data_IF_508805666817
#
_entry.id   IF_508805666817
#
_cell.length_a   1.000
_cell.length_b   1.000
_cell.length_c   1.000
_cell.angle_alpha   90.00
_cell.angle_beta   90.00
_cell.angle_gamma   90.00
#
_symmetry.space_group_name_H-M   'P 1'
#
loop_
_entity.id
_entity.type
_entity.pdbx_description
1 polymer ?
#
# COMPACT_ATOMS: atom_id res chain seq x y z
N UNK A 1 20.70 12.66 -5.31
CA UNK A 1 19.98 13.65 -4.73
C UNK A 1 20.68 13.70 -3.26
N UNK A 2 22.24 13.85 -3.69
CA UNK A 2 23.39 14.25 -2.65
C UNK A 2 22.60 15.24 -1.36
N UNK A 3 22.38 16.15 -1.51
CA UNK A 3 21.84 17.55 -0.36
C UNK A 3 20.49 17.04 -0.38
N UNK A 4 19.52 16.27 -0.59
CA UNK A 4 18.03 15.99 0.19
C UNK A 4 18.43 15.03 1.13
N UNK A 5 19.46 13.86 0.96
CA UNK A 5 19.70 13.27 1.71
C UNK A 5 20.37 13.68 2.86
N UNK A 6 21.36 14.27 2.99
CA UNK A 6 22.31 15.40 3.98
C UNK A 6 20.76 15.63 4.76
N UNK A 7 19.82 17.06 4.14
CA UNK A 7 19.40 17.65 5.10
C UNK A 7 18.28 16.89 5.33
N UNK A 8 17.71 15.60 4.86
CA UNK A 8 16.59 14.34 5.62
C UNK A 8 17.39 13.68 6.64
N UNK A 9 18.48 13.44 6.68
CA UNK A 9 19.49 12.66 7.66
C UNK A 9 19.74 13.85 8.90
N UNK A 10 20.22 14.35 8.34
CA UNK A 10 20.81 15.93 9.62
C UNK A 10 19.33 16.78 10.71
N UNK A 11 18.97 17.11 9.50
CA UNK A 11 17.68 17.99 10.09
C UNK A 11 16.67 17.30 10.35
N UNK A 12 16.13 16.15 9.94
CA UNK A 12 14.82 15.52 10.52
C UNK A 12 15.12 13.84 10.76
N UNK A 13 16.05 14.03 11.09
CA UNK A 13 16.92 12.38 11.79
C UNK A 13 16.50 10.92 10.44
N UNK A 14 16.43 11.34 9.82
CA UNK A 14 15.58 10.27 8.97
C UNK A 14 16.89 8.85 8.70
N UNK A 15 16.14 7.55 8.94
CA UNK A 15 17.18 6.50 8.99
C UNK A 15 17.30 5.96 7.48
N UNK A 16 18.20 6.34 6.75
CA UNK A 16 18.21 5.56 5.20
C UNK A 16 18.25 3.67 5.54
N UNK A 17 17.52 3.26 4.47
CA UNK A 17 17.23 1.34 4.25
C UNK A 17 17.94 1.29 2.66
N UNK A 18 19.43 0.98 3.16
CA UNK A 18 20.03 1.51 2.12
C UNK A 18 20.19 0.22 0.85
N UNK A 19 19.40 -0.60 1.87
CA UNK A 19 19.22 -1.92 0.88
C UNK A 19 17.66 -2.43 0.82
N UNK A 20 16.70 -1.54 1.01
CA UNK A 20 15.42 -1.91 0.41
C UNK A 20 15.38 -1.98 -0.96
N UNK A 21 15.04 -3.30 -1.24
CA UNK A 21 14.68 -3.73 -2.67
C UNK A 21 13.18 -3.55 -3.08
N UNK A 22 12.84 -3.46 -4.25
CA UNK A 22 11.23 -2.99 -4.86
C UNK A 22 10.97 -4.96 -4.94
N UNK A 23 9.83 -4.69 -4.95
CA UNK A 23 8.91 -6.35 -5.02
C UNK A 23 8.75 -5.88 -6.83
N UNK A 24 8.40 -5.22 -7.26
CA UNK A 24 7.93 -4.70 -8.54
C UNK A 24 8.46 -3.93 -9.25
N UNK A 25 8.12 -4.00 -10.85
CA UNK A 25 8.48 -2.65 -11.59
C UNK A 25 7.65 -1.60 -11.27
N UNK A 26 6.64 -1.59 -11.09
CA UNK A 26 5.59 -0.68 -11.03
C UNK A 26 5.08 -0.29 -9.47
N UNK A 27 4.49 0.68 -9.86
CA UNK A 27 3.93 1.30 -7.97
C UNK A 27 3.15 0.04 -7.22
N UNK A 28 2.21 -0.40 -8.01
CA UNK A 28 1.18 -1.51 -7.39
C UNK A 28 1.18 -2.76 -6.96
N UNK A 29 2.74 -3.51 -7.92
CA UNK A 29 2.95 -5.03 -6.92
C UNK A 29 3.97 -4.37 -5.10
N UNK A 30 4.39 -3.30 -5.48
CA UNK A 30 5.06 -2.38 -4.78
C UNK A 30 4.41 -2.10 -3.06
N UNK A 31 3.20 -1.31 -3.12
CA UNK A 31 2.27 -1.34 -2.75
C UNK A 31 0.85 -2.33 -1.94
N UNK A 32 0.83 -2.89 -3.08
CA UNK A 32 0.32 -4.49 -2.62
C UNK A 32 1.17 -5.52 -1.41
N UNK A 33 2.56 -5.31 -1.68
CA UNK A 33 3.16 -6.32 -0.82
C UNK A 33 3.28 -5.81 0.42
N UNK A 34 3.70 -4.38 0.67
CA UNK A 34 4.03 -3.90 2.06
C UNK A 34 2.26 -3.80 3.04
N UNK A 35 1.23 -3.94 2.07
CA UNK A 35 0.20 -3.67 2.90
C UNK A 35 -0.91 -4.80 2.79
N UNK A 36 -0.94 -5.60 1.99
CA UNK A 36 -1.32 -7.27 2.09
C UNK A 36 -0.41 -8.08 2.63
N UNK A 37 0.87 -8.23 3.07
CA UNK A 37 2.11 -8.60 3.96
C UNK A 37 2.39 -9.78 3.01
N UNK A 38 1.94 -10.23 1.44
CA UNK A 38 2.33 -10.53 0.51
C UNK A 38 3.37 -10.85 -0.23
N UNK A 39 4.25 -11.48 -0.75
CA UNK A 39 5.53 -11.52 -1.72
C UNK A 39 5.04 -11.62 -3.26
N UNK A 40 5.78 -10.87 -3.89
CA UNK A 40 5.82 -10.85 -5.44
C UNK A 40 5.01 -12.32 -6.18
N UNK A 41 5.58 -13.82 -5.61
CA UNK A 41 4.91 -14.88 -5.99
C UNK A 41 3.64 -14.86 -5.89
N UNK A 42 2.95 -14.25 -4.48
CA UNK A 42 1.29 -14.94 -4.07
C UNK A 42 0.94 -13.74 -5.68
N UNK A 43 1.15 -12.78 -5.96
CA UNK A 43 0.48 -11.98 -6.70
C UNK A 43 0.65 -12.00 -8.01
N UNK A 44 0.96 -13.22 -8.74
CA UNK A 44 0.90 -13.84 -10.20
C UNK A 44 0.25 -12.68 -10.99
N UNK A 45 0.69 -11.78 -11.79
CA UNK A 45 0.16 -10.76 -12.63
C UNK A 45 -1.23 -11.77 -13.06
N UNK A 46 -2.21 -10.66 -13.02
CA UNK A 46 -3.80 -10.46 -13.35
C UNK A 46 -4.69 -10.86 -12.43
N UNK A 47 -4.24 -11.90 -11.94
CA UNK A 47 -5.63 -12.86 -10.97
C UNK A 47 -5.94 -12.07 -10.15
N UNK A 48 -5.59 -10.98 -8.94
CA UNK A 48 -6.29 -10.76 -8.40
C UNK A 48 -6.84 -9.16 -8.78
N UNK A 49 -7.07 -9.12 -9.46
CA UNK A 49 -7.83 -7.88 -10.42
C UNK A 49 -9.21 -8.03 -10.68
N UNK A 50 -9.82 -8.99 -10.52
CA UNK A 50 -10.82 -9.67 -10.79
C UNK A 50 -12.26 -9.66 -9.92
N UNK A 51 -11.10 -10.30 -8.98
CA UNK A 51 -11.68 -10.66 -7.33
C UNK A 51 -11.69 -9.10 -6.18
N UNK A 52 -12.82 -8.95 -6.02
CA UNK A 52 -12.44 -7.95 -4.65
C UNK A 52 -11.31 -8.64 -3.34
N UNK A 53 -10.67 -7.59 -2.84
CA UNK A 53 -9.85 -7.47 -1.64
C UNK A 53 -10.75 -7.66 -0.13
N UNK A 54 -11.83 -7.76 -0.47
CA UNK A 54 -12.80 -7.61 0.89
C UNK A 54 -12.68 -9.25 1.71
N UNK A 55 -12.05 -10.05 1.39
CA UNK A 55 -11.73 -11.26 2.54
C UNK A 55 -10.12 -11.71 2.77
N UNK A 56 -9.56 -10.61 1.92
CA UNK A 56 -7.76 -10.11 2.12
C UNK A 56 -7.34 -10.25 3.12
N UNK A 57 -6.40 -10.12 3.72
CA UNK A 57 -5.58 -9.75 4.99
C UNK A 57 -4.95 -8.38 4.31
N UNK A 58 -5.21 -7.28 5.02
CA UNK A 58 -5.09 -5.52 4.83
C UNK A 58 -4.18 -5.12 6.46
N UNK A 59 -3.46 -4.88 6.39
CA UNK A 59 -2.78 -4.11 7.63
C UNK A 59 -3.75 -3.00 7.83
N UNK A 60 -3.82 -2.57 7.17
CA UNK A 60 -5.45 -1.18 7.91
C UNK A 60 -6.23 -2.13 8.69
N UNK A 61 -6.87 -3.15 8.29
CA UNK A 61 -7.77 -4.03 9.38
C UNK A 61 -7.13 -4.39 10.84
N UNK A 62 -5.72 -4.77 11.10
CA UNK A 62 -4.93 -4.85 11.85
C UNK A 62 -4.72 -3.83 13.01
N UNK A 63 -4.71 -2.56 12.37
CA UNK A 63 -4.82 -1.08 12.89
C UNK A 63 -6.56 -0.95 13.58
N UNK A 64 -6.98 -0.77 12.45
CA UNK A 64 -8.70 -0.64 13.10
C UNK A 64 -9.07 -1.48 14.42
N UNK A 65 -8.81 -2.73 14.44
CA UNK A 65 -8.95 -3.88 15.46
C UNK A 65 -8.25 -3.43 16.90
N UNK A 66 -7.13 -2.36 16.53
CA UNK A 66 -6.37 -2.21 17.80
C UNK A 66 -6.89 -1.14 18.37
N UNK A 67 -7.83 -0.47 17.82
CA UNK A 67 -8.31 0.91 18.17
C UNK A 67 -8.01 2.15 17.41
N UNK A 68 -6.87 2.16 16.44
CA UNK A 68 -6.55 3.18 16.18
C UNK A 68 -7.52 3.61 14.72
N UNK A 69 -6.98 5.03 14.34
CA UNK A 69 -7.92 5.59 13.78
C UNK A 69 -6.78 5.62 12.43
N UNK A 70 -7.91 4.99 10.90
CA UNK A 70 -7.21 4.64 10.13
C UNK A 70 -7.43 5.50 8.65
N UNK A 71 -6.80 6.05 7.79
CA UNK A 71 -6.49 6.90 6.83
C UNK A 71 -5.78 5.77 5.50
N UNK A 72 -6.67 5.54 4.62
CA UNK A 72 -5.98 5.49 3.40
C UNK A 72 -6.02 6.41 2.51
N UNK A 73 -5.16 7.69 1.85
CA UNK A 73 -5.09 8.93 1.47
C UNK A 73 -4.29 8.28 0.33
N UNK A 74 -4.94 8.21 -1.17
CA UNK A 74 -4.34 8.34 -2.11
C UNK A 74 -4.67 9.77 -3.09
N UNK A 75 -3.64 10.15 -3.95
CA UNK A 75 -3.84 11.62 -4.58
C UNK A 75 -4.51 11.28 -5.97
N UNK A 76 -5.20 10.08 -6.13
CA UNK A 76 -6.06 10.36 -7.45
C UNK A 76 -7.61 8.68 -7.09
N UNK A 77 -8.81 9.39 -7.72
CA UNK A 77 -9.30 8.17 -7.44
C UNK A 77 -9.09 6.73 -7.94
N UNK A 78 -7.88 6.23 -8.91
CA UNK A 78 -7.46 5.07 -8.97
C UNK A 78 -6.02 5.03 -7.98
N UNK A 79 -6.06 4.19 -6.97
CA UNK A 79 -5.25 4.17 -6.26
C UNK A 79 -4.47 2.54 -6.44
N UNK A 80 -4.27 2.23 -5.12
CA UNK A 80 -2.94 0.88 -5.00
C UNK A 80 -4.23 -0.20 -5.44
N UNK A 81 -5.20 -0.09 -5.24
CA UNK A 81 -6.08 -1.61 -5.27
C UNK A 81 -7.02 -1.59 -6.18
N UNK A 82 -7.49 -0.24 -6.86
CA UNK A 82 -8.83 -0.22 -7.93
C UNK A 82 -7.36 0.11 -9.44
N UNK A 83 -6.64 0.31 -9.59
CA UNK A 83 -5.64 0.58 -10.56
C UNK A 83 -5.18 -0.53 -11.24
N UNK A 84 -5.85 -0.35 -13.20
CA UNK A 84 -6.40 0.33 -13.46
C UNK A 84 -7.99 0.33 -13.61
N UNK A 85 -7.78 -1.38 -13.83
CA UNK A 85 -9.38 -1.42 -14.11
C UNK A 85 -9.84 -3.17 -13.08
N UNK A 86 -9.07 -2.72 -11.63
CA UNK A 86 -9.23 -3.44 -10.85
C UNK A 86 -10.48 -3.21 -9.85
N UNK A 87 -11.07 -4.43 -9.26
CA UNK A 87 -12.21 -4.09 -8.26
C UNK A 87 -12.01 -3.40 -7.36
N UNK A 88 -10.53 -3.72 -6.71
CA UNK A 88 -10.77 -3.13 -5.33
C UNK A 88 -11.39 -3.49 -3.95
N UNK A 89 -11.98 -2.74 -3.14
CA UNK A 89 -12.64 -3.05 -1.90
C UNK A 89 -14.08 -2.74 -2.36
N UNK A 90 -14.56 -4.19 -2.19
CA UNK A 90 -16.04 -3.53 -2.85
C UNK A 90 -16.92 -3.24 -1.74
N UNK A 91 -17.22 -4.17 -0.63
CA UNK A 91 -18.66 -4.45 -0.10
C UNK A 91 -18.09 -3.80 1.47
N UNK A 92 -17.16 -3.46 1.80
CA UNK A 92 -16.41 -2.75 3.00
C UNK A 92 -15.69 -1.98 2.69
N UNK A 93 -15.56 -0.70 3.86
CA UNK A 93 -14.38 0.37 3.77
C UNK A 93 -13.27 0.14 4.68
N UNK A 94 -12.27 -0.29 3.76
CA UNK A 94 -11.09 -0.70 4.50
C UNK A 94 -9.96 -0.02 5.55
N UNK A 95 -10.74 1.08 5.83
CA UNK A 95 -9.75 2.63 6.77
C UNK A 95 -11.36 3.09 7.24
N UNK A 96 -11.21 3.74 8.19
CA UNK A 96 -12.18 5.08 8.30
C UNK A 96 -12.17 5.87 7.80
N UNK A 97 -10.96 6.61 7.48
CA UNK A 97 -11.46 7.31 6.67
C UNK A 97 -10.70 6.57 5.35
N UNK A 98 -11.83 6.50 4.18
CA UNK A 98 -11.24 5.70 3.35
C UNK A 98 -11.91 6.89 1.75
N UNK A 99 -10.96 7.67 0.69
CA UNK A 99 -11.52 8.01 -0.09
C UNK A 99 -12.10 6.88 -0.99
N UNK A 100 -13.58 6.88 -2.03
CA UNK A 100 -14.19 6.46 -2.86
C UNK A 100 -14.31 7.10 -4.30
#
# INVERSE_FOLDING_TARGET
MPRTVYYLREKYGAVPFQYLNKVGMNSRPNGMAILLGKSYFDYGYGKHCQAPFDNEWFIGFEYQERGYKTLMSEDWALGVFNYPNCVGFKNITPTDHYMR
#
